data_IF_194943664050
#
_entry.id   IF_194943664050
#
_cell.length_a   1.000
_cell.length_b   1.000
_cell.length_c   1.000
_cell.angle_alpha   90.00
_cell.angle_beta   90.00
_cell.angle_gamma   90.00
#
_symmetry.space_group_name_H-M   'P 1'
#
loop_
_entity.id
_entity.type
_entity.pdbx_description
1 polymer ?
#
# COMPACT_ATOMS: atom_id res chain seq x y z
N UNK A 1 82.20 6.69 20.43
CA UNK A 1 82.64 7.65 21.83
C UNK A 1 83.34 8.83 21.53
N UNK A 2 82.09 9.34 20.63
CA UNK A 2 82.65 11.11 20.95
C UNK A 2 81.42 11.98 21.31
N UNK A 3 81.35 12.97 21.95
CA UNK A 3 79.92 13.78 21.75
C UNK A 3 79.41 14.08 20.43
N UNK A 4 77.90 14.27 20.47
CA UNK A 4 77.42 15.61 20.02
C UNK A 4 75.86 15.76 20.73
N UNK A 5 75.92 16.79 21.69
CA UNK A 5 75.06 17.37 22.17
C UNK A 5 73.69 17.69 21.77
N UNK A 6 72.86 16.99 21.30
CA UNK A 6 71.27 18.19 20.77
C UNK A 6 70.16 17.28 21.67
N UNK A 7 69.92 18.86 21.71
CA UNK A 7 68.64 19.09 22.89
C UNK A 7 67.17 18.82 22.07
N UNK A 8 66.82 18.18 22.26
CA UNK A 8 65.73 17.27 22.15
C UNK A 8 64.48 18.59 22.56
N UNK A 9 64.17 19.09 21.30
CA UNK A 9 63.52 20.62 20.84
C UNK A 9 62.02 20.16 21.35
N UNK A 10 61.81 21.15 22.64
CA UNK A 10 60.53 21.23 24.00
C UNK A 10 59.00 21.58 22.85
N UNK A 11 60.01 22.43 21.77
CA UNK A 11 58.76 22.91 20.96
C UNK A 11 58.21 21.49 19.91
N UNK A 12 59.32 20.49 19.53
CA UNK A 12 58.57 19.26 18.90
C UNK A 12 57.53 18.19 19.98
N UNK A 13 57.49 18.10 20.96
CA UNK A 13 56.42 17.62 21.68
C UNK A 13 55.22 18.60 22.10
N UNK A 14 55.47 20.08 21.75
CA UNK A 14 53.98 20.95 21.99
C UNK A 14 53.55 21.34 20.44
N UNK A 15 54.50 20.86 19.84
CA UNK A 15 53.92 20.78 18.34
C UNK A 15 52.79 19.27 17.99
N UNK A 16 53.79 18.07 18.08
CA UNK A 16 52.80 17.31 18.65
C UNK A 16 51.85 17.36 19.21
N UNK A 17 51.46 17.84 20.33
CA UNK A 17 50.67 17.65 21.30
C UNK A 17 49.18 18.44 20.66
N UNK A 18 49.51 19.85 20.12
CA UNK A 18 48.71 20.87 19.29
C UNK A 18 48.25 19.78 17.82
N UNK A 19 49.31 18.75 17.29
CA UNK A 19 48.62 18.46 15.88
C UNK A 19 47.59 17.23 17.12
N UNK A 20 47.66 16.22 18.05
CA UNK A 20 46.95 15.63 18.45
C UNK A 20 45.62 15.97 19.10
N UNK A 21 45.59 17.10 19.71
CA UNK A 21 44.51 17.98 19.72
C UNK A 21 43.48 18.46 19.09
N UNK A 22 44.35 18.61 17.72
CA UNK A 22 43.96 19.15 16.53
C UNK A 22 42.90 18.11 15.90
N UNK A 23 43.44 16.50 15.74
CA UNK A 23 43.16 15.68 15.42
C UNK A 23 41.88 15.34 16.20
N UNK A 24 41.72 15.09 17.33
CA UNK A 24 40.99 15.09 18.85
C UNK A 24 39.39 15.76 18.22
N UNK A 25 39.95 17.35 17.64
CA UNK A 25 39.03 18.03 17.85
C UNK A 25 38.03 17.74 16.09
N UNK A 26 39.01 17.48 15.26
CA UNK A 26 38.53 17.08 13.92
C UNK A 26 37.61 15.81 14.20
N UNK A 27 37.86 15.22 15.20
CA UNK A 27 37.57 13.73 15.18
C UNK A 27 35.76 14.21 16.16
N UNK A 28 35.77 15.03 16.98
CA UNK A 28 34.94 15.75 18.00
C UNK A 28 33.77 15.75 16.96
N UNK A 29 34.29 17.28 16.14
CA UNK A 29 33.47 17.91 15.46
C UNK A 29 32.73 16.92 14.26
N UNK A 30 33.53 16.17 13.25
CA UNK A 30 33.22 14.62 13.05
C UNK A 30 31.85 14.11 13.56
N UNK A 31 32.03 13.61 14.92
CA UNK A 31 31.12 13.03 15.67
C UNK A 31 29.65 13.65 15.93
N UNK A 32 30.08 15.33 16.20
CA UNK A 32 28.93 15.71 16.06
C UNK A 32 28.29 16.24 14.89
N UNK A 33 28.80 16.49 13.78
CA UNK A 33 28.10 16.59 11.99
C UNK A 33 27.32 15.22 11.54
N UNK A 34 28.27 14.34 12.17
CA UNK A 34 27.56 12.57 12.04
C UNK A 34 26.18 12.47 13.33
N UNK A 35 26.42 12.74 14.28
CA UNK A 35 25.45 12.91 15.23
C UNK A 35 23.90 14.20 14.86
N UNK A 36 24.25 15.53 14.31
CA UNK A 36 23.94 16.08 13.90
C UNK A 36 22.95 15.86 12.27
N UNK A 37 23.41 15.21 12.02
CA UNK A 37 22.64 14.63 10.52
C UNK A 37 22.10 12.90 10.75
N UNK A 38 22.35 12.83 11.84
CA UNK A 38 21.43 11.58 12.34
C UNK A 38 20.41 12.22 13.27
N UNK A 39 20.10 13.39 13.46
CA UNK A 39 19.17 14.14 14.46
C UNK A 39 18.35 14.81 13.23
N UNK A 40 18.91 14.89 12.49
CA UNK A 40 17.99 15.61 10.91
C UNK A 40 17.75 14.27 10.36
N UNK A 41 17.65 13.12 10.58
CA UNK A 41 16.91 11.77 9.97
C UNK A 41 16.46 10.78 10.55
N UNK A 42 16.17 11.31 12.39
CA UNK A 42 15.56 11.08 13.84
C UNK A 42 14.27 11.82 13.52
N UNK A 43 12.95 11.15 12.98
CA UNK A 43 11.58 11.75 12.71
C UNK A 43 11.56 12.43 14.20
N UNK A 44 11.25 13.85 13.44
CA UNK A 44 10.37 14.87 14.15
C UNK A 44 9.23 13.86 15.05
N UNK A 45 9.65 13.59 15.74
CA UNK A 45 8.44 12.91 17.06
C UNK A 45 7.63 14.48 17.33
N UNK A 46 6.62 14.64 16.14
CA UNK A 46 5.73 15.59 16.65
C UNK A 46 4.98 15.05 18.53
N UNK A 47 5.32 15.41 19.28
CA UNK A 47 5.07 15.26 20.42
C UNK A 47 3.50 16.39 20.04
N UNK A 48 2.60 15.86 19.52
CA UNK A 48 1.01 15.93 19.62
C UNK A 48 0.22 16.41 21.18
N UNK A 49 0.68 17.40 21.71
CA UNK A 49 0.06 17.64 22.94
C UNK A 49 -1.01 17.06 22.63
N UNK A 50 -1.72 15.97 23.27
CA UNK A 50 -3.10 15.35 23.39
C UNK A 50 -3.44 16.52 24.31
N UNK A 51 -4.48 17.54 23.72
CA UNK A 51 -5.20 18.44 24.75
C UNK A 51 -6.18 17.63 25.32
N UNK A 52 -6.69 17.77 26.56
CA UNK A 52 -7.64 16.82 27.17
C UNK A 52 -8.87 17.33 26.62
N UNK A 53 -9.70 16.10 25.97
CA UNK A 53 -10.66 16.49 25.23
C UNK A 53 -11.55 17.68 25.86
N UNK A 54 -11.62 18.41 25.77
CA UNK A 54 -12.65 19.25 26.19
C UNK A 54 -13.93 18.67 26.08
N UNK A 55 -14.84 18.72 26.94
CA UNK A 55 -15.86 17.69 27.38
C UNK A 55 -17.26 18.29 26.88
N UNK A 56 -16.97 18.47 25.29
CA UNK A 56 -18.31 19.06 24.57
C UNK A 56 -19.05 17.54 24.00
N UNK A 57 -20.15 17.86 24.92
CA UNK A 57 -20.84 16.61 24.65
C UNK A 57 -22.08 16.45 23.26
N UNK A 58 -21.22 16.86 22.03
CA UNK A 58 -21.31 17.09 20.23
C UNK A 58 -20.80 15.59 20.05
N UNK A 59 -22.01 15.06 19.30
CA UNK A 59 -21.93 13.86 18.78
C UNK A 59 -20.86 14.30 17.89
N UNK A 60 -19.17 13.53 17.66
CA UNK A 60 -18.24 13.80 16.24
C UNK A 60 -19.22 13.85 14.97
N UNK A 61 -18.71 15.24 14.80
CA UNK A 61 -18.87 15.22 13.20
C UNK A 61 -17.63 15.26 12.04
N UNK A 62 -17.84 14.36 11.38
CA UNK A 62 -16.73 13.80 10.14
C UNK A 62 -17.05 14.75 8.84
N UNK A 63 -15.74 15.37 8.20
CA UNK A 63 -16.02 15.67 7.11
C UNK A 63 -15.97 15.26 6.28
N UNK A 64 -16.49 14.78 5.34
CA UNK A 64 -16.33 13.75 3.66
C UNK A 64 -15.22 14.15 3.08
N UNK A 65 -14.81 15.60 3.09
CA UNK A 65 -13.70 16.12 2.32
C UNK A 65 -12.12 15.92 2.83
N UNK A 66 -12.06 15.44 4.49
CA UNK A 66 -10.99 15.51 5.07
C UNK A 66 -10.80 13.82 4.95
N UNK A 67 -11.22 13.40 4.09
CA UNK A 67 -11.02 12.00 3.13
C UNK A 67 -10.03 12.21 1.70
N UNK A 68 -10.60 13.57 1.25
CA UNK A 68 -9.97 14.17 -0.33
C UNK A 68 -8.25 13.48 -0.12
N UNK A 69 -7.57 13.45 -1.14
CA UNK A 69 -6.54 13.20 -1.64
C UNK A 69 -5.80 14.69 -2.04
N UNK A 70 -4.24 14.91 -1.20
CA UNK A 70 -3.55 15.98 -1.93
C UNK A 70 -1.96 15.70 -1.90
N UNK A 71 -1.39 16.13 -3.27
CA UNK A 71 0.13 15.97 -3.81
C UNK A 71 0.89 15.30 -2.83
N UNK A 72 0.90 16.11 -1.48
CA UNK A 72 1.64 15.47 -0.63
C UNK A 72 1.33 15.40 0.86
N UNK A 73 -0.21 14.39 1.26
CA UNK A 73 -0.23 14.59 2.26
C UNK A 73 -1.05 13.01 2.27
N UNK A 74 -0.19 12.01 2.55
CA UNK A 74 -0.25 10.53 2.81
C UNK A 74 -1.28 9.54 3.60
N UNK A 75 -1.71 10.66 4.35
CA UNK A 75 -3.20 10.16 5.24
C UNK A 75 -4.47 11.38 5.05
N UNK A 76 -5.55 10.77 5.78
CA UNK A 76 -6.64 11.96 5.42
C UNK A 76 -6.41 13.31 6.77
N UNK A 77 -6.79 14.43 6.54
CA UNK A 77 -6.60 15.59 7.29
C UNK A 77 -7.19 15.90 8.37
N UNK A 78 -8.11 14.42 9.55
CA UNK A 78 -9.02 14.14 10.58
C UNK A 78 -7.38 14.20 11.91
N UNK A 79 -6.87 15.21 12.50
CA UNK A 79 -5.85 14.83 13.49
C UNK A 79 -6.55 14.53 14.53
N UNK A 80 -8.38 14.27 15.47
CA UNK A 80 -8.59 14.34 16.34
C UNK A 80 -9.73 13.29 16.51
N UNK A 81 -10.58 12.68 15.23
CA UNK A 81 -10.90 11.62 15.05
C UNK A 81 -11.49 10.55 14.48
N UNK A 82 -9.88 10.18 13.74
CA UNK A 82 -9.78 9.21 12.38
C UNK A 82 -9.25 8.08 13.85
N UNK A 83 -10.09 6.81 13.81
CA UNK A 83 -9.10 5.86 13.57
C UNK A 83 -7.91 5.63 13.52
N UNK A 84 -7.20 5.30 14.14
CA UNK A 84 -5.50 4.74 13.65
C UNK A 84 -5.60 3.23 13.26
N UNK A 85 -5.77 2.62 12.04
CA UNK A 85 -5.79 1.74 10.95
C UNK A 85 -4.86 1.00 12.05
N UNK A 86 -3.54 1.65 12.48
CA UNK A 86 -2.80 0.52 13.37
C UNK A 86 -3.46 -0.18 14.69
N UNK A 87 -4.53 0.35 15.31
CA UNK A 87 -5.26 0.11 16.39
C UNK A 87 -5.80 -0.46 16.36
N UNK A 88 -6.72 -1.09 15.50
CA UNK A 88 -7.83 -1.63 14.78
C UNK A 88 -7.62 -3.34 15.28
N UNK A 89 -8.70 -3.42 15.22
CA UNK A 89 -8.53 -5.63 15.40
C UNK A 89 -8.54 -5.51 14.01
N UNK A 90 -7.51 -6.85 13.25
CA UNK A 90 -7.34 -7.22 12.27
C UNK A 90 -7.49 -8.71 12.12
N UNK A 91 -8.12 -9.50 11.23
CA UNK A 91 -7.86 -10.73 10.64
C UNK A 91 -6.14 -10.98 11.54
N UNK A 92 -6.17 -12.34 11.13
CA UNK A 92 -4.85 -13.12 10.69
C UNK A 92 -4.70 -13.16 9.14
N UNK A 93 -3.46 -13.07 8.48
CA UNK A 93 -3.06 -12.86 7.41
C UNK A 93 -3.50 -14.33 6.82
N UNK A 94 -4.17 -14.26 5.73
CA UNK A 94 -4.50 -15.57 5.04
C UNK A 94 -3.19 -15.86 3.93
N UNK A 95 -2.33 -16.77 4.36
CA UNK A 95 -1.07 -17.16 4.08
C UNK A 95 -0.86 -18.70 3.22
N UNK A 96 -0.20 -18.58 2.08
CA UNK A 96 0.17 -20.10 1.78
C UNK A 96 1.19 -21.20 2.85
N UNK A 97 0.78 -22.14 3.06
CA UNK A 97 1.61 -23.00 3.94
C UNK A 97 3.31 -22.98 3.35
N UNK A 98 3.42 -22.37 2.20
CA UNK A 98 4.50 -22.70 1.79
C UNK A 98 4.46 -21.47 0.39
N UNK A 99 5.92 -21.24 0.51
CA UNK A 99 6.35 -20.00 -0.68
C UNK A 99 5.89 -20.67 -1.72
N UNK A 100 4.91 -19.71 -2.97
CA UNK A 100 4.48 -19.78 -4.08
C UNK A 100 6.05 -19.83 -4.99
N UNK A 101 5.93 -20.34 -6.03
CA UNK A 101 7.66 -20.91 -6.98
C UNK A 101 8.59 -21.59 -6.00
N UNK A 102 8.13 -22.57 -4.96
CA UNK A 102 8.88 -23.30 -4.71
C UNK A 102 8.93 -24.79 -5.26
N UNK A 103 10.17 -25.53 -5.14
CA UNK A 103 10.66 -26.60 -6.12
C UNK A 103 10.53 -27.92 -5.38
N UNK A 104 10.32 -28.98 -5.44
CA UNK A 104 10.67 -30.07 -5.15
C UNK A 104 11.82 -30.91 -5.22
N UNK A 105 12.51 -31.51 -4.38
CA UNK A 105 13.99 -32.61 -4.72
C UNK A 105 14.09 -32.99 -6.14
N UNK A 106 13.19 -32.73 -6.94
CA UNK A 106 13.56 -33.09 -8.08
C UNK A 106 13.83 -31.79 -9.31
N UNK A 107 13.60 -30.69 -8.57
CA UNK A 107 13.42 -29.51 -9.20
C UNK A 107 12.28 -28.93 -10.10
N UNK A 108 11.24 -29.69 -9.37
CA UNK A 108 9.66 -29.44 -10.30
C UNK A 108 8.95 -28.26 -9.28
N UNK A 109 7.97 -27.46 -9.99
CA UNK A 109 7.64 -26.40 -9.08
C UNK A 109 6.59 -26.88 -8.35
N UNK A 110 6.07 -27.09 -7.22
CA UNK A 110 5.05 -27.15 -6.73
C UNK A 110 3.59 -26.84 -6.96
N UNK A 111 3.04 -27.70 -7.09
CA UNK A 111 1.36 -26.96 -7.60
C UNK A 111 1.05 -25.76 -7.00
N UNK A 112 -0.09 -24.57 -7.90
CA UNK A 112 -0.25 -23.91 -6.77
C UNK A 112 -1.84 -24.33 -5.94
N UNK A 113 -1.64 -24.01 -5.12
CA UNK A 113 -2.98 -23.86 -4.42
C UNK A 113 -4.26 -23.80 -5.11
N UNK A 114 -5.53 -24.57 -4.79
CA UNK A 114 -6.42 -24.83 -5.38
C UNK A 114 -7.17 -23.55 -5.00
N UNK A 115 -8.37 -23.29 -5.86
CA UNK A 115 -9.22 -21.92 -6.22
C UNK A 115 -9.45 -21.05 -4.45
N UNK A 116 -9.46 -20.17 -4.53
CA UNK A 116 -9.62 -19.78 -3.26
C UNK A 116 -8.83 -19.72 -1.49
N UNK A 117 -7.83 -20.56 -1.85
CA UNK A 117 -7.32 -20.56 -0.92
C UNK A 117 -5.82 -19.94 -0.94
N UNK A 118 -5.05 -18.64 -0.13
CA UNK A 118 -3.98 -18.29 -0.41
C UNK A 118 -2.86 -18.73 -1.08
N UNK A 119 -2.26 -17.69 -1.81
CA UNK A 119 -1.34 -18.34 -2.90
C UNK A 119 0.19 -17.81 -2.46
N UNK A 120 -0.17 -16.47 -1.94
CA UNK A 120 1.10 -15.87 -1.27
C UNK A 120 1.02 -16.48 0.36
N UNK A 121 2.52 -16.99 0.62
CA UNK A 121 2.90 -17.21 1.57
C UNK A 121 3.66 -16.08 2.69
N UNK A 122 3.66 -15.90 3.86
CA UNK A 122 3.70 -14.95 4.93
C UNK A 122 5.01 -14.03 4.41
N UNK A 123 6.08 -14.36 4.08
CA UNK A 123 7.13 -13.38 3.84
C UNK A 123 7.08 -13.00 2.39
N UNK A 124 6.16 -13.34 1.32
CA UNK A 124 5.73 -13.53 0.00
C UNK A 124 4.36 -12.24 0.27
N UNK A 125 3.62 -11.92 0.98
CA UNK A 125 2.43 -10.97 1.39
C UNK A 125 3.21 -9.94 2.18
N UNK A 126 4.11 -10.21 3.01
CA UNK A 126 4.56 -8.76 3.86
C UNK A 126 5.73 -8.23 2.60
N UNK A 127 6.23 -9.22 1.80
CA UNK A 127 7.11 -8.08 0.73
C UNK A 127 5.56 -7.44 -0.67
N UNK A 128 4.67 -7.80 -0.42
CA UNK A 128 3.79 -7.25 -1.76
C UNK A 128 3.28 -5.64 -0.73
N UNK A 129 2.87 -6.17 0.32
CA UNK A 129 1.98 -5.10 0.83
C UNK A 129 3.62 -4.25 1.05
N UNK A 130 4.82 -4.46 1.16
CA UNK A 130 6.35 -3.17 1.20
C UNK A 130 6.36 -2.38 0.17
N UNK A 131 5.89 -3.34 -1.23
CA UNK A 131 6.23 -2.88 -2.75
C UNK A 131 5.10 -1.74 -2.72
N UNK A 132 3.97 -1.94 -2.64
CA UNK A 132 2.81 -0.81 -2.33
C UNK A 132 2.80 0.22 -1.52
N UNK A 133 2.93 -0.13 -0.39
CA UNK A 133 3.54 1.02 0.71
C UNK A 133 4.76 2.09 0.69
N UNK A 134 5.82 1.58 -0.32
CA UNK A 134 6.94 2.24 -0.56
C UNK A 134 6.57 2.81 -1.44
N UNK A 135 6.04 2.25 -2.87
CA UNK A 135 5.34 2.90 -3.71
C UNK A 135 4.61 4.55 -3.26
N UNK A 136 3.49 3.99 -2.56
CA UNK A 136 2.88 5.15 -2.22
C UNK A 136 3.35 5.84 -1.49
N UNK A 137 4.04 5.82 -0.60
CA UNK A 137 5.30 7.02 0.01
C UNK A 137 6.12 7.66 -0.49
N UNK A 138 6.70 6.88 -1.40
CA UNK A 138 7.27 7.26 -2.47
C UNK A 138 6.65 8.54 -3.46
N UNK A 139 5.38 8.06 -3.72
CA UNK A 139 4.54 9.33 -4.80
C UNK A 139 3.92 10.37 -3.86
N UNK A 140 3.72 10.61 -3.02
CA UNK A 140 3.60 11.16 -1.70
C UNK A 140 4.99 12.35 -1.01
N UNK A 141 6.29 11.77 -0.96
CA UNK A 141 7.40 12.53 -0.95
C UNK A 141 7.52 13.26 -2.29
N UNK A 142 7.48 13.53 -3.08
CA UNK A 142 7.21 13.50 -4.47
C UNK A 142 6.59 14.73 -5.23
N UNK A 143 5.31 14.91 -4.07
CA UNK A 143 4.03 15.62 -4.63
C UNK A 143 3.28 15.02 -5.63
N UNK A 144 3.07 13.63 -6.00
CA UNK A 144 2.12 12.76 -6.82
C UNK A 144 1.29 12.39 -6.20
N UNK A 145 0.66 12.31 -4.59
CA UNK A 145 -0.34 11.30 -4.06
C UNK A 145 -1.42 11.18 -4.89
N UNK A 146 -1.58 12.77 -5.82
CA UNK A 146 -3.67 12.71 -6.49
C UNK A 146 -3.26 12.08 -7.55
N UNK A 147 -1.82 11.62 -8.30
CA UNK A 147 -1.43 11.02 -9.60
C UNK A 147 -1.62 9.52 -9.83
N UNK A 148 -2.23 8.86 -8.57
CA UNK A 148 -2.45 7.45 -8.81
C UNK A 148 -3.35 6.92 -7.87
N UNK A 149 -4.01 5.32 -7.95
CA UNK A 149 -5.08 4.99 -7.02
C UNK A 149 -4.40 3.90 -7.17
N UNK A 150 -4.93 3.07 -6.41
CA UNK A 150 -4.67 1.51 -5.77
C UNK A 150 -6.06 1.05 -6.62
N UNK A 151 -5.97 -0.04 -7.60
CA UNK A 151 -6.30 -1.09 -8.86
C UNK A 151 -6.68 -2.21 -9.19
N UNK A 152 -6.79 -2.41 -10.06
CA UNK A 152 -7.39 -4.07 -9.80
C UNK A 152 -7.95 -5.04 -8.90
N UNK A 153 -7.26 -5.85 -9.13
CA UNK A 153 -7.56 -6.73 -7.37
C UNK A 153 -7.49 -6.18 -6.09
N UNK A 154 -6.45 -5.41 -6.03
CA UNK A 154 -5.60 -4.31 -4.79
C UNK A 154 -7.00 -3.00 -4.73
N UNK A 155 -7.57 -2.67 -5.25
CA UNK A 155 -8.71 -1.97 -5.29
C UNK A 155 -10.14 -2.52 -4.37
N UNK A 156 -10.38 -3.59 -5.25
CA UNK A 156 -11.30 -4.40 -5.01
C UNK A 156 -11.06 -5.06 -3.84
N UNK A 157 -10.20 -5.92 -3.44
CA UNK A 157 -9.95 -5.81 -1.93
C UNK A 157 -9.92 -4.72 -0.87
N UNK A 158 -9.64 -3.68 -0.88
CA UNK A 158 -9.61 -2.86 -0.26
C UNK A 158 -11.21 -2.12 0.03
N UNK A 159 -11.87 -2.46 -0.46
CA UNK A 159 -13.39 -2.43 -1.18
C UNK A 159 -14.55 -3.97 -0.50
N UNK A 160 -13.45 -4.85 -0.54
CA UNK A 160 -14.39 -5.60 0.07
C UNK A 160 -13.77 -6.70 1.00
N UNK A 161 -12.36 -6.31 1.75
CA UNK A 161 -11.58 -6.85 2.83
C UNK A 161 -11.54 -6.21 3.54
N UNK A 162 -11.41 -4.68 3.78
CA UNK A 162 -10.03 -3.86 4.16
C UNK A 162 -8.57 -4.16 3.52
N UNK A 163 -8.10 -4.99 2.90
CA UNK A 163 -7.13 -5.77 2.36
C UNK A 163 -6.76 -6.35 1.21
N UNK A 164 -6.22 -7.22 0.41
CA UNK A 164 -5.62 -8.07 -0.26
C UNK A 164 -6.74 -8.89 -0.25
N UNK A 165 -7.33 -9.25 -1.46
CA UNK A 165 -7.89 -10.93 -1.78
C UNK A 165 -7.10 -11.88 -1.14
N UNK A 166 -8.25 -12.66 -0.59
CA UNK A 166 -7.11 -13.42 -0.08
C UNK A 166 -6.62 -14.00 -0.72
N UNK A 167 -6.60 -14.53 -1.73
CA UNK A 167 -6.51 -15.59 -2.77
C UNK A 167 -5.62 -14.80 -4.09
N UNK A 168 -5.63 -13.78 -4.12
CA UNK A 168 -4.67 -13.06 -4.73
C UNK A 168 -3.56 -12.80 -5.10
N UNK A 169 -2.57 -12.38 -5.81
CA UNK A 169 -1.12 -13.13 -6.13
C UNK A 169 -0.52 -11.76 -6.46
N UNK A 170 -0.68 -10.67 -6.57
CA UNK A 170 -0.21 -9.45 -6.81
C UNK A 170 -0.70 -8.46 -5.89
N UNK A 171 0.03 -6.94 -6.56
CA UNK A 171 -0.61 -6.08 -6.14
C UNK A 171 -0.43 -4.78 -7.56
N UNK A 172 -1.44 -4.05 -7.53
CA UNK A 172 -1.98 -2.88 -8.75
C UNK A 172 -1.93 -1.31 -8.29
N UNK A 173 -1.34 -1.03 -9.15
CA UNK A 173 -1.42 0.67 -8.69
C UNK A 173 -2.21 1.38 -10.30
N UNK A 174 -2.98 2.66 -10.67
CA UNK A 174 -2.97 3.08 -11.94
C UNK A 174 -2.65 4.04 -11.42
N UNK A 175 -1.90 4.57 -12.44
CA UNK A 175 -1.08 6.13 -12.84
C UNK A 175 -1.32 6.77 -13.75
N UNK A 176 -1.40 7.90 -13.39
CA UNK A 176 -1.67 9.24 -14.63
C UNK A 176 -0.57 8.91 -16.19
N UNK A 177 -0.69 8.46 -16.66
CA UNK A 177 0.61 8.24 -17.70
C UNK A 177 1.26 9.85 -18.01
N UNK A 178 0.73 10.80 -18.05
CA UNK A 178 1.62 11.57 -18.47
C UNK A 178 3.02 12.10 -17.19
N UNK A 179 2.79 11.43 -16.05
CA UNK A 179 4.09 11.10 -15.29
C UNK A 179 4.43 10.37 -15.35
N UNK A 180 4.80 9.35 -16.07
CA UNK A 180 5.35 7.85 -16.36
C UNK A 180 6.43 8.06 -15.93
N UNK A 181 7.06 8.71 -17.04
CA UNK A 181 8.88 8.70 -17.02
C UNK A 181 9.15 9.52 -15.71
N UNK A 182 8.70 10.58 -14.81
CA UNK A 182 9.12 11.07 -13.28
C UNK A 182 8.70 9.64 -12.86
N UNK A 183 7.86 8.90 -12.83
CA UNK A 183 7.57 7.71 -11.76
C UNK A 183 8.64 6.87 -12.29
N UNK A 184 9.07 6.49 -13.12
CA UNK A 184 10.15 5.20 -13.45
C UNK A 184 11.62 5.79 -13.01
N UNK A 185 11.98 7.48 -12.98
CA UNK A 185 13.12 7.71 -12.07
C UNK A 185 13.38 7.90 -10.80
N UNK A 186 11.95 8.14 -10.35
CA UNK A 186 11.92 7.89 -8.67
C UNK A 186 12.29 6.43 -8.44
N UNK A 187 11.30 5.91 -8.56
CA UNK A 187 10.97 4.37 -8.59
C UNK A 187 12.84 3.67 -8.97
N UNK A 188 14.14 3.64 -9.96
CA UNK A 188 14.49 3.32 -10.14
C UNK A 188 16.04 3.45 -9.33
N UNK A 189 15.53 4.57 -8.18
CA UNK A 189 16.46 5.59 -7.33
C UNK A 189 16.29 4.14 -5.72
N UNK A 190 15.43 3.42 -5.76
CA UNK A 190 14.86 2.76 -5.07
C UNK A 190 15.99 1.80 -4.71
N UNK A 191 17.00 1.71 -5.69
CA UNK A 191 18.01 0.31 -6.06
C UNK A 191 18.81 0.55 -4.55
N UNK A 192 19.52 -0.26 -4.27
CA UNK A 192 19.24 -1.97 -4.29
C UNK A 192 18.08 -2.74 -3.92
N UNK A 193 17.82 -1.82 -2.93
CA UNK A 193 16.33 -2.03 -2.30
C UNK A 193 15.01 -2.93 -3.01
N UNK A 194 14.45 -2.44 -4.02
CA UNK A 194 14.12 -2.56 -5.28
C UNK A 194 14.08 -2.66 -6.80
N UNK A 195 13.87 -3.18 -7.64
CA UNK A 195 13.98 -3.43 -8.76
C UNK A 195 12.77 -2.99 -9.49
N UNK A 196 13.03 -2.21 -10.86
CA UNK A 196 11.84 -1.58 -11.59
C UNK A 196 12.00 -2.47 -12.71
N UNK A 197 11.33 -3.35 -13.35
CA UNK A 197 10.77 -3.19 -14.79
C UNK A 197 10.54 -2.51 -15.34
N UNK A 198 10.61 -1.81 -16.54
CA UNK A 198 9.79 -1.10 -17.48
C UNK A 198 9.44 -1.73 -18.50
N UNK A 199 8.32 -2.00 -18.83
CA UNK A 199 7.55 -2.29 -20.02
C UNK A 199 6.25 -1.66 -20.50
N UNK A 200 5.64 -1.61 -21.97
CA UNK A 200 4.69 -1.30 -22.25
C UNK A 200 3.77 -2.89 -22.28
N UNK A 201 2.06 -2.28 -21.88
CA UNK A 201 1.48 -1.18 -21.22
C UNK A 201 1.78 -1.36 -19.58
N UNK A 202 2.54 -1.72 -18.98
CA UNK A 202 2.51 -2.01 -17.64
C UNK A 202 4.40 -1.80 -16.89
N UNK A 203 4.60 -1.63 -16.46
CA UNK A 203 5.59 -1.32 -15.59
C UNK A 203 5.31 -2.40 -13.85
N UNK A 204 6.73 -3.16 -13.79
CA UNK A 204 6.97 -4.13 -12.95
C UNK A 204 7.92 -3.13 -11.28
N UNK A 205 7.20 -3.16 -10.30
CA UNK A 205 8.11 -3.11 -9.19
C UNK A 205 8.29 -4.61 -8.24
N UNK A 206 9.14 -4.70 -8.02
CA UNK A 206 9.67 -6.06 -7.36
C UNK A 206 10.81 -6.28 -6.13
N UNK A 207 10.85 -6.85 -5.14
CA UNK A 207 12.04 -6.92 -4.61
C UNK A 207 13.66 -7.08 -5.06
N UNK A 208 14.46 -7.89 -4.20
CA UNK A 208 15.36 -8.24 -4.24
C UNK A 208 15.30 -9.59 -4.69
N UNK A 209 16.21 -10.21 -5.99
CA UNK A 209 15.82 -11.59 -6.35
C UNK A 209 16.64 -12.27 -5.19
N UNK A 210 15.83 -13.77 -4.72
CA UNK A 210 16.67 -14.69 -4.40
C UNK A 210 17.65 -14.98 -4.64
N UNK A 211 18.65 -15.64 -3.91
CA UNK A 211 19.87 -16.14 -3.97
C UNK A 211 19.35 -17.85 -4.41
N UNK A 212 20.44 -18.99 -4.35
CA UNK A 212 20.02 -20.25 -4.14
C UNK A 212 20.06 -20.64 -3.22
N UNK A 213 20.42 -20.32 -2.15
CA UNK A 213 20.13 -20.92 -0.85
C UNK A 213 18.84 -20.05 -0.01
N UNK A 214 18.90 -19.51 -1.17
CA UNK A 214 17.35 -19.28 -0.24
C UNK A 214 15.62 -19.71 -0.81
N UNK A 215 16.07 -21.05 -2.10
CA UNK A 215 15.28 -21.06 -2.77
C UNK A 215 14.15 -21.95 -2.02
N UNK A 216 14.41 -22.75 -0.95
CA UNK A 216 13.78 -23.34 -0.19
C UNK A 216 12.99 -22.34 0.93
N UNK A 217 13.52 -21.13 1.42
CA UNK A 217 13.13 -20.67 2.40
C UNK A 217 12.04 -19.37 2.14
N UNK A 218 11.36 -19.12 2.94
CA UNK A 218 10.14 -18.15 2.95
C UNK A 218 10.57 -16.81 3.83
N UNK A 219 11.28 -16.42 2.28
CA UNK A 219 12.01 -14.91 2.70
C UNK A 219 11.46 -13.61 1.81
N UNK A 220 11.53 -12.39 2.58
CA UNK A 220 10.73 -11.27 2.08
C UNK A 220 11.47 -10.51 0.45
N UNK A 221 11.83 -11.37 -0.28
CA UNK A 221 12.26 -11.38 -1.47
C UNK A 221 11.75 -11.87 -2.47
N UNK A 222 11.71 -11.06 -4.25
CA UNK A 222 11.17 -11.96 -5.47
C UNK A 222 11.86 -13.02 -5.77
N UNK A 223 11.40 -13.65 -6.19
CA UNK A 223 12.10 -14.97 -6.90
C UNK A 223 11.62 -14.89 -8.43
N UNK A 224 12.62 -15.13 -9.43
CA UNK A 224 13.14 -15.21 -10.85
C UNK A 224 12.48 -15.44 -11.68
N UNK A 225 10.81 -14.42 -12.31
CA UNK A 225 9.59 -15.12 -13.15
C UNK A 225 10.03 -14.26 -14.64
N UNK A 226 10.26 -14.88 -15.26
CA UNK A 226 10.35 -14.39 -16.78
C UNK A 226 11.96 -13.28 -16.79
N UNK A 227 11.92 -12.14 -17.18
CA UNK A 227 12.51 -11.09 -16.95
C UNK A 227 12.64 -10.13 -15.46
N UNK A 228 11.85 -10.64 -14.76
CA UNK A 228 11.74 -9.73 -13.87
C UNK A 228 10.94 -11.14 -12.83
N UNK A 229 11.11 -10.59 -11.29
CA UNK A 229 10.68 -11.40 -10.03
C UNK A 229 9.61 -10.75 -9.59
N UNK A 230 8.88 -12.58 -8.89
CA UNK A 230 7.47 -12.12 -8.12
C UNK A 230 7.92 -12.86 -6.72
N UNK A 231 6.89 -12.30 -5.98
CA UNK A 231 5.96 -11.04 -5.70
C UNK A 231 6.33 -9.74 -6.64
N UNK A 232 5.94 -9.10 -7.33
CA UNK A 232 5.91 -7.64 -8.18
C UNK A 232 4.29 -7.05 -7.43
N UNK A 233 4.42 -5.42 -7.87
CA UNK A 233 2.93 -4.87 -8.00
C UNK A 233 3.43 -4.15 -9.36
N UNK A 234 2.06 -4.41 -9.80
CA UNK A 234 1.60 -3.72 -11.45
C UNK A 234 1.65 -2.67 -11.29
N UNK A 235 2.24 -1.70 -11.94
CA UNK A 235 2.13 -0.53 -12.31
C UNK A 235 1.48 -0.40 -13.36
N UNK A 236 0.01 0.23 -13.44
CA UNK A 236 -1.02 -0.08 -14.25
C UNK A 236 -0.94 1.72 -14.88
N UNK A 237 -1.46 2.23 -16.23
CA UNK A 237 -1.07 3.55 -16.86
C UNK A 237 -2.63 3.82 -17.63
N UNK A 238 -3.35 5.14 -16.86
CA UNK A 238 -4.29 5.83 -17.48
C UNK A 238 -4.31 6.69 -18.60
N UNK A 239 -4.92 7.26 -19.30
CA UNK A 239 -5.36 8.33 -19.74
C UNK A 239 -6.53 9.08 -19.47
N UNK A 240 -6.07 10.56 -18.85
CA UNK A 240 -7.43 11.19 -18.74
C UNK A 240 -7.59 12.31 -20.19
N UNK A 241 -9.03 12.19 -20.82
CA UNK A 241 -9.75 13.75 -21.42
C UNK A 241 -10.37 15.03 -21.04
N UNK A 242 -10.32 14.76 -19.42
CA UNK A 242 -11.33 15.38 -18.83
C UNK A 242 -12.82 15.40 -18.97
N UNK A 243 -13.56 14.04 -19.93
CA UNK A 243 -14.39 13.26 -19.20
C UNK A 243 -14.15 11.88 -18.84
N UNK A 244 -13.26 11.29 -19.79
CA UNK A 244 -13.34 10.13 -18.89
C UNK A 244 -11.68 9.42 -18.68
N UNK A 245 -11.57 8.81 -17.94
CA UNK A 245 -10.04 7.79 -17.84
C UNK A 245 -9.76 6.46 -18.22
N UNK A 246 -8.68 6.30 -18.92
CA UNK A 246 -8.67 5.09 -19.84
C UNK A 246 -7.44 4.37 -19.22
N UNK A 247 -7.49 2.92 -18.71
CA UNK A 247 -6.68 2.30 -18.93
C UNK A 247 -6.22 2.09 -20.31
N UNK A 248 -4.63 2.32 -20.32
CA UNK A 248 -3.78 2.35 -21.50
C UNK A 248 -3.73 1.39 -21.86
N UNK A 249 -4.05 -0.30 -21.26
CA UNK A 249 -3.96 -1.76 -21.81
C UNK A 249 -5.02 -2.08 -22.17
N UNK A 250 -6.12 -1.37 -22.09
CA UNK A 250 -7.45 -1.81 -22.92
C UNK A 250 -7.61 -1.94 -24.15
N UNK A 251 -8.32 -3.06 -23.78
CA UNK A 251 -8.43 -3.61 -25.02
C UNK A 251 -9.54 -3.58 -26.06
N UNK A 252 -10.27 -3.74 -27.43
CA UNK A 252 -11.44 -3.78 -27.82
C UNK A 252 -12.97 -4.63 -27.31
N UNK A 253 -11.97 -5.72 -26.63
CA UNK A 253 -12.85 -6.81 -26.11
C UNK A 253 -13.16 -5.99 -24.36
N UNK A 254 -11.99 -5.32 -24.06
CA UNK A 254 -12.57 -5.02 -22.89
C UNK A 254 -12.05 -3.51 -22.40
N UNK A 255 -12.98 -2.83 -22.75
CA UNK A 255 -12.98 -1.04 -22.48
C UNK A 255 -12.89 -0.63 -21.08
N UNK A 256 -11.94 -0.92 -20.82
CA UNK A 256 -11.58 0.12 -19.15
C UNK A 256 -11.79 1.10 -19.27
N UNK A 257 -12.40 2.03 -19.35
CA UNK A 257 -13.13 3.35 -19.45
C UNK A 257 -14.06 3.54 -18.58
N UNK A 258 -13.96 4.81 -17.31
CA UNK A 258 -14.08 5.61 -16.68
C UNK A 258 -14.97 6.81 -16.88
N UNK A 259 -15.93 7.06 -16.56
CA UNK A 259 -16.44 8.40 -16.27
C UNK A 259 -15.20 9.03 -15.39
N UNK A 260 -15.06 10.23 -15.54
CA UNK A 260 -13.88 11.34 -14.81
C UNK A 260 -14.74 11.62 -13.31
N UNK A 261 -15.61 11.68 -13.32
CA UNK A 261 -16.43 11.83 -12.00
C UNK A 261 -16.66 10.90 -11.17
N UNK A 262 -16.52 9.68 -11.49
CA UNK A 262 -16.63 8.27 -11.16
C UNK A 262 -14.86 8.23 -10.51
N UNK A 263 -14.10 8.76 -11.01
CA UNK A 263 -12.38 8.73 -10.53
C UNK A 263 -12.34 9.88 -9.59
N UNK A 264 -12.40 10.98 -10.24
CA UNK A 264 -12.01 12.42 -9.63
C UNK A 264 -13.22 12.46 -8.67
N UNK A 265 -12.51 13.73 -7.50
CA UNK A 265 -11.00 13.78 -7.25
C UNK A 265 -10.81 12.42 -6.26
N UNK A 266 -9.73 12.20 -5.97
CA UNK A 266 -9.43 10.99 -5.42
C UNK A 266 -9.83 11.09 -3.91
N UNK A 267 -9.85 9.71 -2.86
CA UNK A 267 -9.90 9.97 -1.62
C UNK A 267 -9.35 8.38 -1.17
N UNK A 268 -9.30 8.53 0.11
CA UNK A 268 -8.55 7.29 1.17
C UNK A 268 -9.45 6.92 1.41
N UNK A 269 -9.09 5.19 1.24
CA UNK A 269 -9.26 4.17 1.75
C UNK A 269 -8.34 3.22 2.42
N UNK A 270 -9.00 2.17 3.09
CA UNK A 270 -8.03 1.65 4.12
C UNK A 270 -7.40 0.47 3.27
N UNK A 271 -6.63 0.21 3.33
CA UNK A 271 -5.80 -1.15 2.71
C UNK A 271 -5.07 -1.83 3.71
N UNK A 272 -5.13 -2.59 4.90
CA UNK A 272 -4.72 -3.01 5.93
C UNK A 272 -4.24 -1.83 6.75
N UNK A 273 -3.12 -1.87 7.22
CA UNK A 273 -3.18 -0.39 7.84
C UNK A 273 -2.40 0.74 7.69
N UNK A 274 -2.75 0.60 6.56
CA UNK A 274 -2.31 2.37 5.84
C UNK A 274 -3.97 3.06 5.00
N UNK A 275 -3.61 4.26 4.57
CA UNK A 275 -4.20 4.79 3.35
C UNK A 275 -4.04 4.45 2.54
N UNK A 276 -4.61 4.54 1.41
CA UNK A 276 -4.47 4.49 -0.12
C UNK A 276 -5.11 5.40 -0.79
N UNK A 277 -4.70 6.35 -2.05
CA UNK A 277 -5.73 6.63 -2.51
C UNK A 277 -6.44 5.98 -3.71
N UNK A 278 -7.89 6.00 -3.82
CA UNK A 278 -8.90 5.45 -4.66
C UNK A 278 -10.18 6.19 -5.31
N UNK A 279 -10.61 6.16 -6.23
CA UNK A 279 -11.47 6.32 -7.27
C UNK A 279 -12.39 7.12 -5.80
N UNK A 280 -13.35 8.25 -6.50
CA UNK A 280 -14.46 8.39 -5.83
C UNK A 280 -15.47 7.91 -5.29
N UNK A 281 -15.37 7.40 -6.61
CA UNK A 281 -17.19 6.49 -6.63
C UNK A 281 -16.44 4.92 -6.77
N UNK A 282 -15.66 4.29 -5.55
CA UNK A 282 -14.73 3.18 -6.01
C UNK A 282 -15.68 1.53 -5.84
N UNK A 283 -17.14 1.80 -5.70
CA UNK A 283 -17.98 0.95 -5.85
C UNK A 283 -18.33 0.19 -7.73
N UNK A 284 -18.47 1.97 -8.17
CA UNK A 284 -18.84 1.84 -9.25
C UNK A 284 -17.96 1.76 -10.60
N UNK A 285 -16.76 2.46 -10.20
CA UNK A 285 -15.30 2.12 -10.46
C UNK A 285 -15.19 0.49 -10.44
N UNK A 286 -15.31 -0.30 -9.77
CA UNK A 286 -15.48 -1.85 -9.30
C UNK A 286 -16.43 -2.59 -10.56
N UNK A 287 -17.40 -2.20 -10.44
CA UNK A 287 -18.60 -2.62 -10.95
C UNK A 287 -18.68 -2.15 -12.37
N UNK A 288 -18.06 -1.14 -13.09
CA UNK A 288 -17.77 -0.99 -14.67
C UNK A 288 -16.76 -1.75 -15.05
N UNK A 289 -15.64 -2.58 -14.29
CA UNK A 289 -14.67 -3.33 -14.35
C UNK A 289 -14.93 -4.66 -14.53
N UNK A 290 -15.50 -5.19 -13.02
CA UNK A 290 -15.74 -6.43 -13.44
C UNK A 290 -17.19 -6.94 -13.34
N UNK A 291 -18.42 -6.13 -13.59
CA UNK A 291 -19.73 -6.20 -13.99
C UNK A 291 -20.41 -6.67 -12.00
N UNK A 292 -20.82 -8.11 -11.58
CA UNK A 292 -21.12 -8.52 -10.72
C UNK A 292 -20.31 -8.52 -9.94
N UNK A 293 -20.08 -7.52 -9.04
CA UNK A 293 -19.16 -7.82 -7.56
C UNK A 293 -20.02 -8.01 -6.20
N UNK A 294 -20.96 -9.05 -6.70
CA UNK A 294 -21.22 -9.92 -5.81
C UNK A 294 -20.72 -11.16 -5.57
N UNK A 295 -19.52 -11.35 -6.59
CA UNK A 295 -19.21 -12.69 -7.29
C UNK A 295 -17.59 -12.39 -6.11
N UNK A 296 -17.07 -13.32 -6.34
CA UNK A 296 -15.54 -13.46 -6.02
C UNK A 296 -14.92 -14.52 -7.16
N UNK A 297 -13.87 -13.78 -7.75
CA UNK A 297 -13.69 -14.18 -8.67
C UNK A 297 -12.05 -14.51 -8.42
N UNK A 298 -11.36 -15.57 -9.26
CA UNK A 298 -9.96 -16.47 -9.30
C UNK A 298 -9.76 -15.94 -10.62
N UNK A 299 -9.32 -14.70 -10.89
CA UNK A 299 -8.67 -14.62 -12.45
C UNK A 299 -8.32 -15.36 -12.88
N UNK A 300 -8.32 -15.85 -15.17
CA UNK A 300 -7.77 -16.51 -15.28
C UNK A 300 -6.29 -16.50 -15.86
N UNK A 301 -5.99 -15.65 -14.96
CA UNK A 301 -4.36 -15.37 -15.29
C UNK A 301 -3.46 -15.65 -13.74
N UNK A 302 -2.07 -15.89 -13.72
CA UNK A 302 -1.91 -16.50 -12.94
C UNK A 302 -0.21 -15.44 -12.60
N UNK A 303 -0.02 -14.37 -11.62
CA UNK A 303 1.04 -13.82 -11.92
C UNK A 303 2.37 -14.56 -11.55
N UNK A 304 1.95 -15.82 -10.29
CA UNK A 304 3.01 -16.16 -10.20
C UNK A 304 3.79 -16.88 -11.19
N UNK A 305 3.45 -17.60 -12.24
CA UNK A 305 3.67 -18.26 -13.56
C UNK A 305 3.95 -17.25 -14.64
N UNK A 306 3.46 -16.15 -14.86
CA UNK A 306 2.79 -15.45 -15.55
C UNK A 306 2.46 -15.91 -16.74
N UNK A 307 1.38 -16.61 -16.62
CA UNK A 307 0.86 -17.47 -18.04
C UNK A 307 -0.56 -17.52 -17.38
N UNK A 308 -1.58 -18.32 -18.14
CA UNK A 308 -2.91 -18.63 -18.22
C UNK A 308 -3.16 -19.47 -17.18
N UNK A 309 -4.26 -19.21 -16.52
CA UNK A 309 -4.52 -20.15 -15.02
C UNK A 309 -6.14 -20.31 -15.46
N UNK A 310 -6.85 -21.61 -14.61
CA UNK A 310 -8.34 -21.56 -14.71
C UNK A 310 -9.10 -20.42 -13.74
N UNK A 311 -9.81 -20.10 -14.78
CA UNK A 311 -10.83 -19.19 -14.30
C UNK A 311 -11.88 -19.71 -13.02
N UNK A 312 -12.31 -19.59 -12.19
CA UNK A 312 -13.28 -19.70 -11.39
C UNK A 312 -14.02 -18.25 -10.55
N UNK A 313 -15.52 -18.56 -10.24
CA UNK A 313 -16.32 -17.55 -9.94
C UNK A 313 -17.47 -18.56 -8.98
N UNK A 314 -17.62 -17.82 -7.65
CA UNK A 314 -18.68 -18.16 -6.72
C UNK A 314 -18.82 -16.94 -6.12
N UNK A 315 -20.33 -17.07 -5.68
CA UNK A 315 -20.73 -16.09 -5.17
C UNK A 315 -20.27 -16.03 -3.66
N UNK A 316 -19.88 -14.68 -3.29
CA UNK A 316 -18.80 -14.54 -2.20
C UNK A 316 -19.44 -14.82 -0.78
N UNK A 317 -20.92 -14.88 -0.45
CA UNK A 317 -21.19 -15.48 0.65
C UNK A 317 -21.21 -16.81 0.93
N UNK A 318 -20.41 -17.73 0.15
CA UNK A 318 -20.05 -18.74 -0.06
C UNK A 318 -18.50 -19.02 0.62
N UNK A 319 -17.63 -17.75 0.99
CA UNK A 319 -16.22 -17.86 1.42
C UNK A 319 -16.30 -16.72 2.73
N UNK A 320 -17.91 -16.35 2.71
CA UNK A 320 -18.37 -15.50 4.04
C UNK A 320 -17.75 -16.29 5.52
N UNK A 321 -17.64 -17.41 5.46
CA UNK A 321 -17.28 -18.06 6.83
C UNK A 321 -16.30 -18.12 6.98
N UNK A 322 -15.08 -18.47 5.74
CA UNK A 322 -13.59 -18.35 5.58
C UNK A 322 -12.68 -17.26 5.83
N UNK A 323 -13.79 -16.38 5.03
CA UNK A 323 -12.94 -14.76 4.80
C UNK A 323 -13.84 -13.65 5.42
N UNK A 324 -13.27 -12.83 5.79
CA UNK A 324 -14.29 -11.60 6.55
C UNK A 324 -14.13 -10.87 4.99
N UNK A 325 -15.83 -10.17 5.36
CA UNK A 325 -16.29 -9.51 4.66
C UNK A 325 -16.46 -7.90 4.65
N UNK A 326 -16.83 -6.92 4.48
CA UNK A 326 -17.20 -5.76 4.15
C UNK A 326 -18.33 -5.35 3.85
N UNK A 327 -19.55 -4.75 4.98
CA UNK A 327 -20.88 -4.71 5.07
C UNK A 327 -20.35 -2.91 4.98
N UNK A 328 -21.21 -3.01 4.00
CA UNK A 328 -21.58 -1.22 3.84
C UNK A 328 -22.84 -0.59 4.61
N UNK A 329 -22.86 0.09 5.69
CA UNK A 329 -24.08 0.60 6.32
C UNK A 329 -23.72 1.78 6.74
N UNK A 330 -25.03 2.40 6.86
CA UNK A 330 -25.01 3.95 7.59
C UNK A 330 -24.20 4.46 8.52
N UNK A 331 -23.51 5.47 8.92
CA UNK A 331 -22.68 5.60 9.58
C UNK A 331 -23.83 6.20 11.05
N UNK A 332 -23.89 5.62 12.43
CA UNK A 332 -24.57 5.65 12.86
C UNK A 332 -24.08 6.56 14.05
N UNK A 333 -24.44 7.69 14.57
CA UNK A 333 -23.65 8.75 15.72
C UNK A 333 -23.06 9.54 15.24
N UNK A 334 -22.92 10.03 13.89
CA UNK A 334 -21.88 10.87 13.30
C UNK A 334 -22.71 11.89 12.59
N UNK A 335 -22.78 13.37 13.12
CA UNK A 335 -23.31 13.75 11.87
C UNK A 335 -22.47 14.80 10.82
N UNK A 336 -22.37 14.25 9.44
CA UNK A 336 -21.90 14.58 8.27
C UNK A 336 -21.92 16.17 7.89
N UNK A 337 -20.94 16.84 8.16
CA UNK A 337 -20.95 18.13 7.78
C UNK A 337 -21.29 18.47 6.22
N UNK A 338 -21.73 19.16 5.88
CA UNK A 338 -21.69 19.80 4.71
C UNK A 338 -20.79 20.94 4.12
N UNK A 339 -20.01 20.65 3.66
CA UNK A 339 -18.92 21.79 2.96
C UNK A 339 -19.22 22.43 1.90
N UNK A 340 -19.13 23.26 1.38
CA UNK A 340 -19.09 24.16 0.22
C UNK A 340 -18.85 23.54 -1.17
N UNK A 341 -17.42 22.45 -1.22
CA UNK A 341 -17.46 21.88 -2.40
C UNK A 341 -18.09 20.90 -2.19
N UNK A 342 -18.94 20.62 -3.45
CA UNK A 342 -20.62 19.64 -3.27
C UNK A 342 -19.94 18.60 -4.14
N UNK A 343 -18.80 17.44 -4.17
CA UNK A 343 -18.87 16.62 -4.72
C UNK A 343 -20.09 15.66 -4.06
N UNK A 344 -20.89 15.69 -3.37
CA UNK A 344 -22.09 15.08 -2.95
C UNK A 344 -21.64 13.89 -2.29
N UNK A 345 -20.44 13.43 -1.96
CA UNK A 345 -19.96 12.71 -0.59
C UNK A 345 -20.60 12.73 1.12
N UNK A 346 -20.71 11.97 1.43
CA UNK A 346 -21.71 11.55 3.04
C UNK A 346 -20.46 10.55 3.38
N UNK A 347 -20.86 10.38 4.69
CA UNK A 347 -19.74 9.06 5.77
C UNK A 347 -20.94 8.39 5.35
N UNK A 348 -20.60 7.06 5.69
CA UNK A 348 -21.15 5.51 5.63
C UNK A 348 -20.01 4.55 6.84
N UNK A 349 -20.57 3.71 7.17
CA UNK A 349 -19.84 2.53 7.76
C UNK A 349 -19.24 1.60 7.40
N UNK A 350 -18.35 1.72 6.95
CA UNK A 350 -17.84 -0.16 6.42
C UNK A 350 -17.31 -0.93 7.73
N UNK A 351 -18.06 -2.07 8.07
CA UNK A 351 -17.65 -2.59 8.83
C UNK A 351 -16.95 -4.17 8.64
N UNK A 352 -15.75 -4.78 8.70
CA UNK A 352 -15.27 -6.19 8.42
C UNK A 352 -15.87 -7.13 9.06
N UNK A 353 -16.58 -8.09 8.72
CA UNK A 353 -17.34 -9.01 9.22
C UNK A 353 -17.19 -10.46 8.63
N UNK A 354 -16.35 -11.25 9.74
CA UNK A 354 -16.41 -13.06 9.46
C UNK A 354 -18.03 -14.01 9.81
N UNK A 355 -18.76 -14.52 8.90
CA UNK A 355 -19.51 -15.06 9.12
C UNK A 355 -19.70 -16.52 9.24
N UNK A 356 -19.37 -16.46 10.77
CA UNK A 356 -18.74 -17.91 11.83
C UNK A 356 -20.12 -19.46 11.22
N UNK A 357 -21.35 -18.50 11.37
CA UNK A 357 -22.54 -19.28 10.91
C UNK A 357 -23.59 -18.88 10.79
N UNK A 358 -24.89 -19.23 10.59
CA UNK A 358 -26.11 -18.37 9.87
C UNK A 358 -26.45 -17.58 11.00
N UNK A 359 -26.34 -17.50 12.49
CA UNK A 359 -26.53 -16.77 13.46
C UNK A 359 -25.21 -15.67 14.48
N UNK A 360 -24.52 -16.14 13.42
CA UNK A 360 -22.99 -15.64 14.17
C UNK A 360 -22.35 -15.09 13.52
N UNK A 361 -21.83 -13.66 13.77
CA UNK A 361 -21.13 -12.69 13.03
C UNK A 361 -19.88 -11.92 13.89
N UNK A 362 -18.69 -12.54 13.69
CA UNK A 362 -17.69 -11.80 14.25
C UNK A 362 -17.01 -10.34 13.52
N UNK A 363 -17.28 -9.20 14.35
CA UNK A 363 -16.59 -8.04 13.51
C UNK A 363 -15.63 -7.73 13.88
N UNK A 364 -14.56 -7.60 13.36
CA UNK A 364 -13.09 -7.17 13.38
C UNK A 364 -12.96 -5.62 13.68
N UNK A 365 -13.22 -4.35 12.71
CA UNK A 365 -13.57 -3.25 12.87
C UNK A 365 -14.96 -2.27 12.10
N UNK A 366 -14.81 -1.70 12.82
CA UNK A 366 -15.65 -0.70 11.61
C UNK A 366 -14.63 0.79 11.52
N UNK A 367 -15.45 1.07 10.60
CA UNK A 367 -14.68 2.33 9.93
C UNK A 367 -16.04 3.13 9.42
N UNK A 368 -15.95 4.23 10.13
CA UNK A 368 -16.87 5.72 8.67
C UNK A 368 -15.68 6.36 7.88
N UNK A 369 -16.12 6.09 6.51
CA UNK A 369 -15.53 6.33 5.60
C UNK A 369 -16.12 7.69 4.19
N UNK A 370 -15.71 8.49 3.70
CA UNK A 370 -16.28 8.81 2.78
C UNK A 370 -16.50 8.50 1.61
N UNK A 371 -17.99 8.02 0.88
CA UNK A 371 -18.91 8.08 -0.02
C UNK A 371 -19.69 8.49 -0.69
N UNK A 372 -19.94 8.75 -1.77
CA UNK A 372 -20.88 9.18 -2.35
C UNK A 372 -22.47 8.84 -2.14
N UNK A 373 -23.09 9.73 -2.01
CA UNK A 373 -24.52 10.04 -0.93
C UNK A 373 -25.00 8.57 -1.60
N UNK A 374 -25.20 8.78 -2.65
CA UNK A 374 -26.38 7.52 -3.38
C UNK A 374 -25.78 6.29 -3.20
N UNK A 375 -24.25 6.42 -2.54
CA UNK A 375 -23.90 4.69 -2.24
C UNK A 375 -23.90 4.61 -0.99
N UNK A 376 -24.69 5.24 0.12
CA UNK A 376 -24.68 4.79 1.79
C UNK A 376 -25.66 4.16 1.96
N UNK A 377 -26.77 3.47 0.83
CA UNK A 377 -27.52 2.29 1.06
C UNK A 377 -27.74 0.90 0.20
N UNK A 378 -26.22 0.71 -0.47
CA UNK A 378 -25.95 -0.28 -1.47
C UNK A 378 -25.66 -1.13 -0.11
N UNK A 379 -26.63 -1.52 0.42
CA UNK A 379 -26.52 -3.17 1.12
C UNK A 379 -26.24 -4.01 0.54
N UNK A 380 -24.87 -4.72 0.59
CA UNK A 380 -24.62 -5.74 -0.12
C UNK A 380 -23.78 -6.16 1.20
N UNK A 381 -24.76 -7.07 2.07
CA UNK A 381 -24.07 -7.80 2.73
C UNK A 381 -23.19 -9.09 2.20
N UNK A 382 -22.84 -8.71 1.33
CA UNK A 382 -21.43 -10.13 0.40
C UNK A 382 -20.58 -9.14 -0.81
N UNK A 383 -20.20 -7.99 -0.64
CA UNK A 383 -19.54 -7.21 -1.78
C UNK A 383 -18.04 -7.51 -1.44
#
# INVERSE_FOLDING_TARGET
MLLIMSQGNSDNQATSLKFIKALVLISCIGVVITLLQHFNSIQIIHFVFAGRPDNTSGIPSIDPDDFRVFPSQSSPKVSASLVDLESLDWPEDPVAAHPARNTNLRGEFLPLPPAYEPVMSDAQRKLTRRLLHTFSETMFANGLGDRFMLYGGTLLGSYRHHDFIPWDDDADVLVDVSIRDKVRQILFKLRPHYNLYTSEPRDKLYGPLINQAEKELDVEKSRPVRMYGWPFMDICYFTSNGTHVKDIASSPAQRFIWPHEIVFPLYFRPFGRHWFPAPRDTWLFNRIKYGLVERCLKFGYSHVREANAKFAAVMCRQLAHKYPFVEHTPCRGVSSKQTEMNFDMVVAEERLVLHVNSNYTRTYHSLCLAVPRNRVKTQIVFV
#
